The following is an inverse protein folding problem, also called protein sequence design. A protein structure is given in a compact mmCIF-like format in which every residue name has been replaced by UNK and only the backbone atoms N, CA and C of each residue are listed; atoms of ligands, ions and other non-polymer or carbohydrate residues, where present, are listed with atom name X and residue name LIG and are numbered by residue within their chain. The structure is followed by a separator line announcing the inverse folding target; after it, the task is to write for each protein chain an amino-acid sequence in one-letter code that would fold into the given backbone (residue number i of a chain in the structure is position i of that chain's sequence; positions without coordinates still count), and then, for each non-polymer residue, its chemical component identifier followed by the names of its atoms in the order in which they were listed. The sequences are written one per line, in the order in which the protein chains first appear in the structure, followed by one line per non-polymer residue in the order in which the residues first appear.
data_IF_946789044667
#
_entry.id   IF_946789044667
#
_cell.length_a   1.000
_cell.length_b   1.000
_cell.length_c   1.000
_cell.angle_alpha   90.00
_cell.angle_beta   90.00
_cell.angle_gamma   90.00
#
_symmetry.space_group_name_H-M   'P 1'
#
loop_
_entity.id
_entity.type
_entity.pdbx_description
1 polymer ?
#
# COMPACT_ATOMS: atom_id res chain seq x y z
N UNK A 1 -6.69 31.67 59.70
CA UNK A 1 -6.96 32.51 58.90
C UNK A 1 -6.25 32.55 57.70
N UNK A 2 -6.56 32.15 56.56
CA UNK A 2 -5.71 32.06 55.48
C UNK A 2 -7.38 31.45 54.68
N UNK A 3 -8.51 31.69 54.77
CA UNK A 3 -9.72 31.54 53.79
C UNK A 3 -10.62 32.57 53.28
N UNK A 4 -10.04 33.66 53.31
CA UNK A 4 -10.70 34.94 53.10
C UNK A 4 -10.22 35.77 51.62
N UNK A 5 -8.93 35.41 51.34
CA UNK A 5 -8.78 36.41 50.13
C UNK A 5 -8.91 35.67 48.59
N UNK A 6 -9.58 34.83 48.40
CA UNK A 6 -10.06 34.25 47.41
C UNK A 6 -11.26 34.65 46.55
N UNK A 7 -12.16 35.81 47.14
CA UNK A 7 -13.35 36.15 47.21
C UNK A 7 -13.60 37.22 45.94
N UNK A 8 -12.36 37.85 45.92
CA UNK A 8 -12.05 39.20 45.07
C UNK A 8 -11.30 38.94 43.86
N UNK A 9 -11.19 38.41 42.66
CA UNK A 9 -10.21 38.25 41.62
C UNK A 9 -11.50 39.16 40.22
N UNK A 10 -11.48 40.04 39.77
CA UNK A 10 -12.46 40.46 38.74
C UNK A 10 -12.60 39.26 37.38
N UNK A 11 -13.70 39.99 37.06
CA UNK A 11 -14.45 37.94 36.22
C UNK A 11 -13.66 38.26 34.49
N UNK A 12 -12.73 38.91 34.07
CA UNK A 12 -12.22 38.50 33.05
C UNK A 12 -10.70 37.34 33.01
N UNK A 13 -10.10 38.00 35.01
CA UNK A 13 -9.71 37.06 34.90
C UNK A 13 -9.53 35.48 35.40
N UNK A 14 -10.88 35.22 35.98
CA UNK A 14 -11.48 34.43 36.27
C UNK A 14 -11.33 33.43 34.89
N UNK A 15 -12.12 34.09 33.82
CA UNK A 15 -12.71 33.51 32.64
C UNK A 15 -11.15 33.09 31.73
N UNK A 16 -10.48 33.89 31.96
CA UNK A 16 -8.62 33.86 30.91
C UNK A 16 -8.14 32.38 31.99
N UNK A 17 -8.73 32.24 33.47
CA UNK A 17 -7.27 31.27 33.80
C UNK A 17 -8.35 30.00 33.31
N UNK A 18 -9.87 29.98 33.14
CA UNK A 18 -10.34 28.88 33.22
C UNK A 18 -10.11 28.53 31.01
N UNK A 19 -9.96 29.43 30.57
CA UNK A 19 -9.84 29.36 29.07
C UNK A 19 -8.33 28.46 29.13
N UNK A 20 -6.89 29.18 29.45
CA UNK A 20 -5.98 28.77 30.28
C UNK A 20 -5.85 27.07 30.89
N UNK A 21 -6.95 26.66 31.68
CA UNK A 21 -7.28 25.32 32.04
C UNK A 21 -7.52 24.11 30.82
N UNK A 22 -8.51 24.76 30.15
CA UNK A 22 -9.01 23.79 29.01
C UNK A 22 -8.11 23.72 27.82
N UNK A 23 -7.23 24.69 27.64
CA UNK A 23 -6.08 24.45 26.34
C UNK A 23 -4.99 23.62 26.95
N UNK A 24 -4.67 23.37 28.49
CA UNK A 24 -3.81 22.88 28.79
C UNK A 24 -4.41 21.12 28.86
N UNK A 25 -5.52 21.00 29.12
CA UNK A 25 -6.54 19.86 28.98
C UNK A 25 -6.50 19.39 27.64
N UNK A 26 -6.67 20.48 26.68
CA UNK A 26 -6.64 19.89 24.97
C UNK A 26 -5.23 19.45 24.46
N UNK A 27 -4.15 20.20 25.14
CA UNK A 27 -2.48 19.69 24.91
C UNK A 27 -2.42 18.06 25.85
N UNK A 28 -2.54 18.36 26.69
CA UNK A 28 -2.95 16.92 27.38
C UNK A 28 -3.09 15.42 26.40
N UNK A 29 -4.73 15.68 26.22
CA UNK A 29 -5.10 14.72 25.49
C UNK A 29 -4.78 14.41 24.14
N UNK A 30 -4.23 15.83 23.70
CA UNK A 30 -3.30 15.37 22.37
C UNK A 30 -2.19 14.57 22.67
N UNK A 31 -1.60 14.79 23.60
CA UNK A 31 -0.36 14.09 23.92
C UNK A 31 -0.41 12.44 24.17
N UNK A 32 -1.50 12.09 25.02
CA UNK A 32 -2.10 11.01 24.98
C UNK A 32 -2.68 10.41 23.69
N UNK A 33 -3.19 10.88 23.04
CA UNK A 33 -3.69 10.22 22.02
C UNK A 33 -2.33 10.19 20.41
N UNK A 34 -1.42 10.57 20.98
CA UNK A 34 -0.33 10.36 19.99
C UNK A 34 0.92 8.96 20.77
N UNK A 35 0.59 9.09 22.09
CA UNK A 35 1.30 8.12 23.27
C UNK A 35 0.51 6.45 22.54
N UNK A 36 -0.60 6.65 22.83
CA UNK A 36 -1.41 5.71 22.42
C UNK A 36 -1.73 5.16 21.25
N UNK A 37 -1.13 5.88 20.26
CA UNK A 37 -1.25 5.58 18.74
C UNK A 37 0.13 5.09 18.84
N UNK A 38 1.46 5.75 19.14
CA UNK A 38 2.62 4.74 18.76
C UNK A 38 2.75 3.66 19.54
N UNK A 39 2.07 3.39 20.52
CA UNK A 39 2.29 1.63 21.26
C UNK A 39 1.24 1.20 20.64
N UNK A 40 0.73 1.22 19.26
CA UNK A 40 -0.23 0.03 18.84
C UNK A 40 0.92 -0.61 17.32
N UNK A 41 1.40 0.64 17.31
CA UNK A 41 2.42 -0.22 16.05
C UNK A 41 3.66 -1.29 16.52
N UNK A 42 3.11 -2.50 15.96
CA UNK A 42 3.61 -3.92 16.24
C UNK A 42 5.13 -3.64 15.10
N UNK A 43 5.94 -3.52 15.48
CA UNK A 43 7.04 -4.07 14.71
C UNK A 43 6.99 -5.51 14.34
N UNK A 44 7.74 -5.63 13.06
CA UNK A 44 7.59 -6.86 12.20
C UNK A 44 8.16 -8.22 12.92
N UNK A 45 8.85 -8.12 14.04
CA UNK A 45 9.19 -8.86 14.85
C UNK A 45 8.43 -9.75 15.66
N UNK A 46 7.18 -8.81 15.99
CA UNK A 46 6.28 -8.70 16.90
C UNK A 46 5.18 -9.15 16.28
N UNK A 47 4.69 -8.60 15.55
CA UNK A 47 3.90 -9.22 14.78
C UNK A 47 3.86 -10.39 13.80
N UNK A 48 4.91 -11.20 13.38
CA UNK A 48 5.12 -12.52 12.83
C UNK A 48 6.20 -13.33 13.82
N UNK A 49 6.41 -13.60 14.80
CA UNK A 49 7.22 -14.14 15.94
C UNK A 49 8.79 -14.66 15.20
N UNK A 50 9.03 -13.96 14.15
CA UNK A 50 10.00 -14.26 13.79
C UNK A 50 11.02 -12.81 13.49
N UNK A 51 12.62 -13.11 13.91
CA UNK A 51 13.70 -12.08 13.52
C UNK A 51 13.65 -12.28 11.70
N UNK A 52 14.06 -11.41 11.09
CA UNK A 52 14.46 -10.85 10.08
C UNK A 52 15.79 -11.84 10.07
N UNK A 53 15.96 -12.84 9.11
CA UNK A 53 16.86 -13.39 8.96
C UNK A 53 17.83 -12.54 8.09
N UNK A 54 18.79 -12.18 8.29
CA UNK A 54 20.00 -11.30 7.00
C UNK A 54 20.25 -12.80 6.31
N UNK A 55 20.36 -13.03 5.34
CA UNK A 55 21.00 -13.68 4.07
C UNK A 55 21.86 -12.68 3.59
N UNK A 56 23.27 -13.16 3.73
CA UNK A 56 23.85 -12.89 2.38
C UNK A 56 24.19 -13.43 1.35
N UNK A 57 23.78 -12.89 0.61
CA UNK A 57 23.37 -13.26 -1.27
C UNK A 57 24.85 -13.67 -1.94
N UNK A 58 25.86 -12.85 -1.30
CA UNK A 58 27.24 -13.84 -1.86
C UNK A 58 27.98 -15.80 -1.39
N UNK A 59 27.28 -15.09 0.23
CA UNK A 59 27.33 -16.71 0.94
C UNK A 59 26.72 -17.90 -0.20
N UNK A 60 25.76 -17.43 -0.20
CA UNK A 60 24.92 -18.43 -1.01
C UNK A 60 25.03 -18.47 -2.64
N UNK A 61 25.31 -17.73 -2.99
CA UNK A 61 25.86 -17.75 -4.72
C UNK A 61 26.74 -18.96 -4.61
N UNK A 62 27.85 -19.25 -4.02
CA UNK A 62 28.50 -20.59 -3.66
C UNK A 62 28.08 -21.76 -3.50
N UNK A 63 26.63 -21.28 -3.14
CA UNK A 63 26.17 -22.81 -2.11
C UNK A 63 25.17 -23.19 -3.39
N UNK A 64 24.87 -24.30 -4.34
CA UNK A 64 24.07 -24.51 -5.18
C UNK A 64 22.59 -24.34 -4.69
N UNK A 65 22.09 -24.36 -3.53
CA UNK A 65 21.17 -24.25 -2.96
C UNK A 65 19.86 -23.03 -3.16
N UNK A 66 18.81 -23.41 -3.82
CA UNK A 66 18.11 -22.55 -4.55
C UNK A 66 17.34 -22.01 -3.08
N UNK A 67 17.62 -20.55 -3.02
CA UNK A 67 16.62 -19.78 -2.06
C UNK A 67 15.67 -18.99 -2.69
N UNK A 68 14.47 -20.30 -2.40
CA UNK A 68 13.10 -20.22 -3.07
C UNK A 68 12.72 -21.40 -2.97
N UNK A 69 11.26 -21.64 -3.02
CA UNK A 69 10.65 -22.96 -3.59
C UNK A 69 11.05 -23.91 -4.80
N UNK A 70 11.04 -24.89 -5.38
CA UNK A 70 11.02 -25.27 -6.71
C UNK A 70 11.16 -24.62 -7.35
N UNK A 71 12.21 -24.21 -8.61
CA UNK A 71 12.18 -23.27 -9.42
C UNK A 71 10.34 -24.11 -10.08
N UNK A 72 9.49 -22.92 -9.83
CA UNK A 72 8.43 -23.83 -10.86
C UNK A 72 8.16 -23.31 -12.39
N UNK A 73 9.11 -24.10 -12.95
CA UNK A 73 9.25 -23.38 -14.63
C UNK A 73 7.65 -22.80 -15.21
N UNK A 74 8.72 -21.14 -15.77
CA UNK A 74 7.91 -20.86 -17.15
C UNK A 74 6.39 -20.95 -16.67
N UNK A 75 5.61 -20.76 -16.34
CA UNK A 75 4.20 -20.38 -16.78
C UNK A 75 4.00 -20.23 -18.46
N UNK A 76 4.00 -21.07 -18.91
CA UNK A 76 3.35 -21.55 -20.08
C UNK A 76 2.94 -20.46 -20.66
N UNK A 77 3.13 -19.13 -21.86
CA UNK A 77 2.33 -18.34 -22.31
C UNK A 77 1.09 -18.21 -22.24
N UNK A 78 0.74 -18.20 -21.09
CA UNK A 78 -1.09 -17.82 -20.55
C UNK A 78 -1.18 -16.65 -20.46
N UNK A 79 -1.26 -15.79 -21.38
CA UNK A 79 -1.86 -14.14 -21.66
C UNK A 79 -2.74 -14.37 -22.32
N UNK A 80 -4.07 -14.07 -21.35
CA UNK A 80 -5.68 -13.81 -22.13
C UNK A 80 -5.52 -12.56 -22.79
N UNK A 81 -4.70 -11.20 -22.15
CA UNK A 81 -4.50 -10.27 -22.76
C UNK A 81 -3.21 -9.31 -22.71
N UNK A 82 -2.30 -9.44 -22.93
CA UNK A 82 -1.10 -8.96 -23.36
C UNK A 82 -0.67 -6.94 -23.23
N UNK A 83 -1.83 -6.66 -24.00
CA UNK A 83 -1.93 -5.32 -24.05
C UNK A 83 -0.09 -4.76 -24.18
N UNK A 84 -0.06 -5.08 -25.41
CA UNK A 84 1.59 -4.78 -26.00
C UNK A 84 1.33 -3.58 -26.52
N UNK A 85 0.60 -2.36 -26.14
CA UNK A 85 0.98 -1.01 -26.47
C UNK A 85 1.26 -0.57 -25.26
N UNK A 86 1.27 -1.43 -24.08
CA UNK A 86 1.75 -0.26 -23.03
C UNK A 86 3.40 0.13 -23.02
N UNK A 87 3.78 -0.83 -23.81
CA UNK A 87 5.38 -0.67 -23.77
C UNK A 87 6.20 -0.49 -25.45
N UNK A 88 5.54 0.10 -25.92
CA UNK A 88 5.27 -0.04 -27.41
C UNK A 88 6.92 0.93 -27.16
N UNK A 89 7.15 1.97 -26.26
CA UNK A 89 8.48 2.45 -26.45
C UNK A 89 8.66 2.10 -24.86
N UNK A 90 10.33 1.75 -24.63
CA UNK A 90 11.07 1.00 -23.50
C UNK A 90 10.61 2.14 -22.33
N UNK A 91 9.82 1.80 -21.05
CA UNK A 91 9.53 2.78 -20.01
C UNK A 91 11.03 2.97 -19.20
N UNK A 92 11.40 4.23 -18.86
CA UNK A 92 12.24 4.31 -17.38
C UNK A 92 12.04 3.26 -16.43
N UNK A 93 10.53 3.51 -15.72
CA UNK A 93 10.30 2.20 -14.56
C UNK A 93 8.69 1.73 -15.24
N UNK A 94 8.94 0.77 -14.81
CA UNK A 94 7.10 -0.07 -14.72
C UNK A 94 6.65 -0.10 -13.82
N UNK A 95 5.48 -0.16 -13.41
CA UNK A 95 4.74 -0.31 -12.21
C UNK A 95 3.71 -1.45 -12.04
N UNK A 96 4.02 -2.06 -11.58
CA UNK A 96 3.04 -3.81 -11.83
C UNK A 96 1.80 -3.76 -10.46
N UNK A 97 1.08 -3.86 -10.85
CA UNK A 97 0.36 -4.06 -9.71
C UNK A 97 -0.78 -5.20 -9.93
N UNK A 98 -0.56 -6.40 -8.41
CA UNK A 98 -1.71 -7.04 -8.43
C UNK A 98 -2.80 -6.85 -7.95
N UNK A 99 -4.20 -7.05 -8.67
CA UNK A 99 -5.26 -6.77 -8.91
C UNK A 99 -6.26 -8.00 -9.12
N UNK A 100 -7.11 -7.71 -8.46
CA UNK A 100 -8.60 -9.18 -8.96
C UNK A 100 -9.63 -8.51 -9.56
N UNK A 101 -9.84 -9.80 -10.26
CA UNK A 101 -11.11 -9.16 -11.30
C UNK A 101 -12.03 -8.03 -10.97
N UNK A 102 -12.86 -8.04 -9.68
CA UNK A 102 -13.51 -7.56 -8.89
C UNK A 102 -13.43 -6.28 -8.55
N UNK A 103 -11.66 -5.72 -8.38
CA UNK A 103 -11.69 -4.78 -7.79
C UNK A 103 -11.29 -3.50 -8.80
N UNK A 104 -12.00 -3.45 -9.55
CA UNK A 104 -12.48 -2.13 -10.50
C UNK A 104 -12.41 -1.32 -9.55
N UNK A 105 -12.67 -0.75 -8.85
CA UNK A 105 -12.97 0.64 -8.10
C UNK A 105 -11.89 0.97 -7.30
N UNK A 106 -10.60 -0.31 -6.64
CA UNK A 106 -9.72 -0.09 -6.25
C UNK A 106 -8.38 0.36 -7.60
N UNK A 107 -8.96 -0.27 -8.35
CA UNK A 107 -7.85 -0.55 -9.69
C UNK A 107 -8.05 1.44 -10.02
N UNK A 108 -9.51 2.06 -10.56
CA UNK A 108 -10.19 2.71 -10.58
C UNK A 108 -9.17 4.33 -10.01
N UNK A 109 -9.59 3.87 -8.42
CA UNK A 109 -8.82 5.07 -7.51
C UNK A 109 -7.28 5.13 -7.32
N UNK A 110 -6.90 3.74 -7.90
CA UNK A 110 -5.00 4.33 -8.29
C UNK A 110 -5.01 5.15 -9.34
N UNK A 111 -5.92 4.89 -11.04
CA UNK A 111 -5.84 5.28 -11.79
C UNK A 111 -5.69 7.24 -11.50
N UNK A 112 -7.02 7.46 -10.88
CA UNK A 112 -7.56 8.61 -10.16
C UNK A 112 -6.51 9.53 -9.42
N UNK A 113 -5.52 8.99 -8.46
CA UNK A 113 -4.77 9.71 -7.71
C UNK A 113 -3.86 9.12 -8.01
N UNK A 114 -2.72 8.90 -7.69
CA UNK A 114 -0.98 9.15 -7.69
C UNK A 114 -1.22 7.90 -8.93
N UNK A 115 -1.70 7.59 -9.41
CA UNK A 115 -1.29 6.89 -11.02
C UNK A 115 -1.30 7.93 -11.72
N UNK A 116 -2.16 8.84 -11.96
CA UNK A 116 -2.72 10.02 -12.72
C UNK A 116 -1.04 10.87 -12.66
N UNK A 117 -0.45 10.93 -11.64
CA UNK A 117 0.90 12.03 -12.07
C UNK A 117 1.77 11.21 -12.47
N UNK A 118 2.09 9.74 -12.69
CA UNK A 118 3.09 9.08 -13.50
C UNK A 118 3.74 9.70 -15.04
N UNK A 119 2.30 10.00 -15.58
CA UNK A 119 2.89 10.88 -16.64
C UNK A 119 3.01 12.22 -16.59
N UNK A 120 3.33 13.01 -15.53
CA UNK A 120 4.15 14.02 -15.51
C UNK A 120 5.12 14.17 -15.04
N UNK A 121 5.91 13.38 -14.81
CA UNK A 121 7.47 13.29 -14.77
C UNK A 121 7.83 13.01 -16.15
N UNK A 122 9.20 13.81 -16.14
CA UNK A 122 10.11 13.73 -17.37
C UNK A 122 10.35 12.30 -18.12
N UNK A 123 10.66 11.46 -17.07
CA UNK A 123 10.82 9.85 -17.47
C UNK A 123 9.85 8.81 -17.57
N UNK A 124 9.81 8.43 -18.86
CA UNK A 124 8.48 7.40 -18.97
C UNK A 124 8.33 6.57 -18.12
N UNK A 125 7.20 6.69 -17.30
CA UNK A 125 6.98 5.73 -15.94
C UNK A 125 5.10 4.96 -16.65
N UNK A 126 5.38 3.87 -16.60
CA UNK A 126 4.51 3.19 -17.07
C UNK A 126 3.70 2.38 -15.65
N UNK A 127 2.36 2.22 -15.58
CA UNK A 127 1.23 1.63 -14.62
C UNK A 127 0.75 0.59 -15.49
N UNK A 128 0.91 -0.99 -14.78
CA UNK A 128 0.05 -2.02 -15.43
C UNK A 128 -0.53 -2.60 -14.08
N UNK A 129 -1.93 -3.10 -14.52
CA UNK A 129 -2.58 -4.22 -13.80
C UNK A 129 -2.28 -5.36 -14.00
N UNK A 130 -2.16 -6.58 -13.41
CA UNK A 130 -2.08 -7.73 -13.40
C UNK A 130 -3.25 -8.36 -12.67
N UNK A 131 -3.76 -9.28 -13.48
CA UNK A 131 -4.78 -9.68 -13.30
C UNK A 131 -4.81 -11.30 -13.11
N UNK A 132 -5.67 -12.04 -12.53
CA UNK A 132 -6.20 -13.94 -12.98
C UNK A 132 -7.21 -13.78 -13.49
N UNK A 133 -8.08 -14.94 -14.14
CA UNK A 133 -9.15 -15.00 -14.58
C UNK A 133 -10.25 -15.60 -13.13
N UNK A 134 -10.96 -15.48 -13.73
CA UNK A 134 -12.70 -15.98 -12.82
C UNK A 134 -13.80 -15.92 -13.94
N UNK A 135 -15.22 -16.42 -13.00
CA UNK A 135 -15.91 -16.72 -14.00
C UNK A 135 -16.71 -15.63 -15.05
N UNK A 136 -16.44 -14.30 -14.37
CA UNK A 136 -16.78 -13.35 -15.13
C UNK A 136 -15.99 -12.88 -15.81
N UNK A 137 -15.64 -12.89 -17.01
CA UNK A 137 -14.08 -11.94 -17.22
C UNK A 137 -14.78 -10.87 -18.49
N UNK A 138 -16.03 -11.09 -18.92
CA UNK A 138 -16.25 -9.63 -19.81
C UNK A 138 -16.68 -8.13 -19.46
N UNK A 139 -15.95 -7.97 -17.93
CA UNK A 139 -16.27 -6.90 -17.45
C UNK A 139 -14.93 -6.04 -17.61
N UNK A 140 -13.70 -7.68 -17.64
CA UNK A 140 -12.67 -6.66 -17.89
C UNK A 140 -11.99 -6.68 -19.50
N UNK A 141 -12.45 -6.93 -20.26
CA UNK A 141 -12.42 -6.64 -21.50
C UNK A 141 -12.96 -5.58 -22.26
N UNK A 142 -13.95 -4.95 -21.60
CA UNK A 142 -14.20 -3.66 -21.81
C UNK A 142 -13.06 -2.40 -21.03
N UNK A 143 -13.02 -2.67 -19.69
CA UNK A 143 -11.67 -2.25 -19.18
C UNK A 143 -10.50 -1.77 -19.69
N UNK A 144 -10.20 -3.35 -20.59
CA UNK A 144 -8.62 -3.37 -21.12
C UNK A 144 -8.77 -2.25 -22.23
N UNK A 145 -9.97 -2.53 -22.78
CA UNK A 145 -10.64 -1.73 -23.98
C UNK A 145 -10.05 -0.11 -23.56
N UNK A 146 -10.83 0.27 -22.55
CA UNK A 146 -10.95 1.76 -22.04
C UNK A 146 -9.58 2.15 -21.83
N UNK A 147 -8.71 1.34 -20.72
CA UNK A 147 -7.50 2.07 -20.08
C UNK A 147 -6.37 1.14 -20.87
N UNK A 148 -6.53 -0.03 -21.35
CA UNK A 148 -4.99 0.15 -22.15
C UNK A 148 -3.75 -0.22 -21.23
N UNK A 149 -4.05 -0.50 -20.02
CA UNK A 149 -3.22 -0.69 -18.76
C UNK A 149 -3.47 -1.90 -17.74
N UNK A 150 -4.16 -2.85 -18.75
CA UNK A 150 -4.38 -4.58 -18.15
C UNK A 150 -3.43 -5.82 -18.66
N UNK A 151 -2.88 -6.39 -17.79
CA UNK A 151 -2.29 -7.88 -18.21
C UNK A 151 -3.18 -8.85 -17.28
N UNK A 152 -3.77 -9.97 -17.87
CA UNK A 152 -4.54 -10.81 -17.67
C UNK A 152 -3.84 -11.92 -18.40
N UNK A 153 -3.67 -12.83 -16.82
CA UNK A 153 -2.59 -14.34 -16.98
C UNK A 153 -3.94 -15.63 -16.88
N UNK A 154 -3.73 -16.29 -17.21
CA UNK A 154 -4.86 -17.37 -17.43
C UNK A 154 -4.62 -18.46 -16.74
N UNK A 155 -4.91 -17.87 -14.89
CA UNK A 155 -4.49 -18.66 -13.72
C UNK A 155 -5.81 -17.65 -13.15
N UNK A 156 -6.39 -18.67 -12.65
CA UNK A 156 -7.26 -18.48 -11.40
C UNK A 156 -7.06 -17.71 -10.42
N UNK A 157 -7.70 -16.47 -10.05
CA UNK A 157 -7.75 -15.58 -9.41
C UNK A 157 -7.75 -16.15 -7.76
N UNK A 158 -7.31 -16.36 -7.33
CA UNK A 158 -6.56 -17.27 -5.80
C UNK A 158 -5.50 -17.13 -4.86
N UNK A 159 -5.60 -16.77 -4.13
CA UNK A 159 -4.59 -16.05 -2.87
C UNK A 159 -3.23 -16.82 -3.05
N UNK A 160 -3.84 -18.06 -2.80
CA UNK A 160 -2.60 -18.98 -2.85
C UNK A 160 -1.80 -19.05 -4.44
N UNK A 161 -2.15 -18.65 -5.59
CA UNK A 161 -1.85 -18.50 -6.56
C UNK A 161 -0.93 -16.70 -6.96
N UNK A 162 -0.70 -16.45 -5.77
CA UNK A 162 0.02 -14.80 -6.14
C UNK A 162 1.15 -14.87 -6.58
N UNK A 163 1.99 -15.73 -6.42
CA UNK A 163 3.17 -15.95 -6.74
C UNK A 163 3.44 -15.84 -8.05
N UNK A 164 2.89 -17.08 -8.41
CA UNK A 164 2.33 -17.16 -10.24
C UNK A 164 2.10 -16.32 -10.97
N UNK A 165 1.68 -15.30 -10.29
CA UNK A 165 1.67 -13.98 -11.08
C UNK A 165 2.78 -12.84 -11.17
N UNK A 166 3.75 -13.16 -10.51
CA UNK A 166 5.08 -12.24 -10.73
C UNK A 166 6.36 -13.13 -11.08
N UNK A 167 6.32 -14.33 -11.96
CA UNK A 167 6.83 -15.07 -12.27
C UNK A 167 6.84 -15.19 -13.57
#
# INVERSE_FOLDING_TARGET
MLSGLYRHLPTPIRRYRSYVKCFLIIIIMYMFCNIVGIGRTKNFEQEYGKSIKYVDIFEIAETDQHIGGPYINQLPNTFIISNEKLCSKPPYLLIMVKSAIGNYLARKAIRLTWGSHLNKYKKSIKLAFVLGTHSHNSTIEKESAEYQDIIQIDKTDYYYYNSCRLT
#
